data_IF_889165009378
#
_entry.id   IF_889165009378
#
_cell.length_a   1.000
_cell.length_b   1.000
_cell.length_c   1.000
_cell.angle_alpha   90.00
_cell.angle_beta   90.00
_cell.angle_gamma   90.00
#
_symmetry.space_group_name_H-M   'P 1'
#
loop_
_entity.id
_entity.type
_entity.pdbx_description
1 polymer ?
#
# COMPACT_ATOMS: atom_id res chain seq x y z
N UNK A 1 -19.53 -11.96 5.23
CA UNK A 1 -18.41 -13.26 5.89
C UNK A 1 -17.34 -13.61 4.77
N UNK A 2 -17.68 -13.13 3.94
CA UNK A 2 -16.83 -13.02 2.75
C UNK A 2 -15.11 -12.25 2.82
N UNK A 3 -15.14 -11.13 3.23
CA UNK A 3 -14.08 -9.93 2.97
C UNK A 3 -13.22 -10.79 4.16
N UNK A 4 -13.87 -10.71 5.65
CA UNK A 4 -12.80 -11.42 6.55
C UNK A 4 -12.50 -12.78 6.39
N UNK A 5 -12.69 -13.44 5.32
CA UNK A 5 -11.82 -14.72 5.07
C UNK A 5 -10.73 -14.15 3.74
N UNK A 6 -10.76 -13.11 3.12
CA UNK A 6 -9.70 -12.75 1.98
C UNK A 6 -8.99 -12.03 2.38
N UNK A 7 -8.88 -11.05 4.01
CA UNK A 7 -8.09 -10.76 4.61
C UNK A 7 -7.34 -11.78 5.56
N UNK A 8 -7.90 -12.74 6.18
CA UNK A 8 -6.76 -13.81 6.29
C UNK A 8 -6.20 -14.77 5.59
N UNK A 9 -6.29 -15.03 3.82
CA UNK A 9 -6.00 -16.27 3.00
C UNK A 9 -4.38 -14.91 2.73
N UNK A 10 -4.42 -13.53 3.10
CA UNK A 10 -3.07 -12.67 3.23
C UNK A 10 -2.41 -12.44 4.62
N UNK A 11 -2.92 -13.46 5.50
CA UNK A 11 -2.17 -13.47 6.78
C UNK A 11 -2.62 -12.25 7.80
N UNK A 12 -3.63 -11.23 7.49
CA UNK A 12 -4.27 -10.12 8.50
C UNK A 12 -5.37 -11.01 9.23
N UNK A 13 -4.83 -10.71 10.40
CA UNK A 13 -5.93 -11.95 11.57
C UNK A 13 -6.55 -10.56 12.40
N UNK A 14 -5.56 -9.26 12.71
CA UNK A 14 -6.06 -8.44 13.81
C UNK A 14 -6.02 -6.86 13.29
N UNK A 15 -6.89 -6.33 13.06
CA UNK A 15 -6.10 -4.98 13.21
C UNK A 15 -6.71 -3.63 14.35
N UNK A 16 -6.06 -3.55 14.82
CA UNK A 16 -5.82 -2.49 15.99
C UNK A 16 -5.99 -3.21 16.85
N UNK A 17 -5.33 -4.69 17.22
CA UNK A 17 -5.79 -5.08 18.52
C UNK A 17 -7.28 -5.94 18.76
N UNK A 18 -8.09 -5.94 17.70
CA UNK A 18 -9.04 -6.39 17.38
C UNK A 18 -9.44 -7.12 15.88
N UNK A 19 -10.05 -8.85 16.12
CA UNK A 19 -9.78 -9.13 15.60
C UNK A 19 -10.69 -9.31 14.00
N UNK A 20 -10.25 -9.35 13.29
CA UNK A 20 -11.26 -9.21 11.84
C UNK A 20 -12.29 -9.30 11.87
N UNK A 21 -12.87 -10.38 11.63
CA UNK A 21 -14.00 -10.92 11.98
C UNK A 21 -15.25 -9.99 13.34
N UNK A 22 -14.37 -9.61 14.07
CA UNK A 22 -15.23 -8.86 14.94
C UNK A 22 -15.05 -7.09 15.17
N UNK A 23 -14.66 -6.79 13.42
CA UNK A 23 -14.30 -5.29 12.90
C UNK A 23 -15.62 -4.56 12.93
N UNK A 24 -15.92 -3.44 13.37
CA UNK A 24 -17.03 -2.73 13.10
C UNK A 24 -17.06 -2.64 11.49
N UNK A 25 -18.10 -2.70 10.84
CA UNK A 25 -18.18 -2.52 9.39
C UNK A 25 -17.95 -1.12 8.80
N UNK A 26 -17.55 0.22 9.67
CA UNK A 26 -16.64 1.10 9.57
C UNK A 26 -15.43 1.14 9.18
N UNK A 27 -14.80 -0.16 9.44
CA UNK A 27 -13.87 0.22 9.11
C UNK A 27 -13.09 -0.93 8.26
N UNK A 28 -14.36 -1.68 7.75
CA UNK A 28 -14.24 -2.19 6.05
C UNK A 28 -13.24 -1.55 4.81
N UNK A 29 -14.08 -0.20 4.57
CA UNK A 29 -13.36 0.43 3.49
C UNK A 29 -12.00 0.63 3.84
N UNK A 30 -11.41 1.42 5.53
CA UNK A 30 -9.90 1.41 5.62
C UNK A 30 -9.11 0.24 5.49
N UNK A 31 -9.61 -0.93 5.90
CA UNK A 31 -9.14 -2.55 5.53
C UNK A 31 -8.84 -2.75 4.15
N UNK A 32 -10.14 -2.36 3.33
CA UNK A 32 -9.80 -2.53 1.45
C UNK A 32 -8.61 -1.63 1.13
N UNK A 33 -8.63 -0.32 1.63
CA UNK A 33 -7.75 0.62 1.05
C UNK A 33 -6.37 -0.12 1.14
N UNK A 34 -6.29 -0.77 2.98
CA UNK A 34 -4.93 -1.22 3.36
C UNK A 34 -4.13 -2.01 2.21
N UNK A 35 -5.81 -3.26 2.45
CA UNK A 35 -4.86 -4.30 1.25
C UNK A 35 -4.45 -4.21 -0.25
N UNK A 36 -4.89 -2.97 -0.58
CA UNK A 36 -4.64 -2.70 -2.21
C UNK A 36 -3.23 -1.94 -1.97
N UNK A 37 -3.01 -0.84 -0.84
CA UNK A 37 -1.97 -0.70 -0.97
C UNK A 37 -0.65 -1.62 -0.46
N UNK A 38 -0.68 -2.69 0.22
CA UNK A 38 -0.13 -3.80 0.55
C UNK A 38 0.33 -4.45 -0.82
N UNK A 39 -0.76 -4.78 -1.97
CA UNK A 39 -0.45 -4.92 -3.24
C UNK A 39 0.36 -4.46 -4.11
N UNK A 40 0.29 -3.32 -3.90
CA UNK A 40 0.48 -1.97 -4.96
C UNK A 40 1.98 -1.64 -4.46
N UNK A 41 2.21 -1.91 -3.35
CA UNK A 41 3.73 -1.11 -2.56
C UNK A 41 4.70 -2.82 -2.71
N UNK A 42 3.77 -4.01 -2.52
CA UNK A 42 4.84 -5.22 -2.73
C UNK A 42 4.82 -5.52 -4.31
N UNK A 43 4.55 -4.77 -5.60
CA UNK A 43 4.45 -4.99 -6.59
C UNK A 43 5.78 -4.40 -7.85
N UNK A 44 6.59 -4.59 -8.21
CA UNK A 44 7.40 -3.93 -8.79
C UNK A 44 6.96 -3.66 -10.05
N UNK A 45 7.14 -2.30 -9.94
CA UNK A 45 6.92 -1.86 -11.68
C UNK A 45 7.48 -2.85 -12.59
N UNK A 46 6.19 -2.59 -13.57
CA UNK A 46 7.14 -3.77 -14.44
C UNK A 46 6.36 -4.94 -14.36
N UNK A 47 6.32 -5.22 -13.51
CA UNK A 47 6.09 -6.82 -13.19
C UNK A 47 4.58 -7.76 -13.66
N UNK A 48 3.82 -6.41 -13.23
CA UNK A 48 2.35 -6.94 -13.61
C UNK A 48 1.95 -6.62 -15.31
N UNK A 49 1.59 -7.81 -15.47
CA UNK A 49 1.15 -7.84 -17.11
C UNK A 49 0.20 -6.94 -17.32
N UNK A 50 -0.93 -6.45 -16.73
CA UNK A 50 -2.18 -5.45 -17.64
C UNK A 50 -1.63 -3.92 -17.42
N UNK A 51 -0.66 -3.40 -16.92
CA UNK A 51 -0.15 -2.36 -17.01
C UNK A 51 1.21 -2.39 -16.41
N UNK A 52 2.45 -1.62 -17.39
CA UNK A 52 3.45 -1.71 -16.95
C UNK A 52 3.93 -0.09 -15.89
N UNK A 53 2.78 0.30 -15.89
CA UNK A 53 3.70 1.71 -14.63
C UNK A 53 2.82 1.12 -13.35
N UNK A 54 2.18 -0.21 -12.75
CA UNK A 54 1.27 -0.14 -11.77
C UNK A 54 2.97 -1.02 -11.05
N UNK A 55 2.61 -0.58 -9.70
CA UNK A 55 3.79 -0.75 -8.87
C UNK A 55 4.63 0.38 -8.48
N UNK A 56 5.40 -0.50 -7.38
CA UNK A 56 6.64 0.71 -6.97
C UNK A 56 7.60 0.98 -8.02
N UNK A 57 8.42 1.85 -8.61
CA UNK A 57 9.29 1.58 -9.23
C UNK A 57 10.64 0.63 -8.86
N UNK A 58 11.23 0.56 -9.64
CA UNK A 58 12.62 -0.06 -9.03
C UNK A 58 13.54 1.01 -8.85
N UNK A 59 13.81 0.86 -7.36
CA UNK A 59 14.80 2.21 -6.99
C UNK A 59 16.70 1.59 -7.51
N UNK A 60 17.18 2.57 -7.75
CA UNK A 60 18.77 2.00 -7.72
C UNK A 60 19.22 1.79 -6.15
N UNK A 61 19.94 0.83 -5.80
CA UNK A 61 20.31 0.81 -4.52
C UNK A 61 21.02 1.85 -4.20
N UNK A 62 20.10 2.27 -2.54
CA UNK A 62 20.45 3.43 -1.72
C UNK A 62 21.66 3.42 -1.56
N UNK A 63 22.51 3.67 -2.41
CA UNK A 63 24.02 3.64 -1.66
C UNK A 63 23.91 4.80 -0.67
N UNK A 64 23.95 4.44 0.48
CA UNK A 64 23.27 5.43 1.50
C UNK A 64 24.37 6.81 2.06
N UNK A 65 23.19 8.20 2.50
CA UNK A 65 23.35 8.92 3.04
C UNK A 65 23.12 10.35 2.26
N UNK A 66 22.84 10.58 1.02
CA UNK A 66 21.84 11.17 0.55
C UNK A 66 20.16 11.60 0.97
N UNK A 67 19.56 12.75 2.03
CA UNK A 67 18.76 12.86 2.03
C UNK A 67 17.76 12.92 1.16
N UNK A 68 18.49 13.50 -0.20
CA UNK A 68 17.53 14.14 -0.90
C UNK A 68 16.89 13.61 -1.91
N UNK A 69 17.57 11.69 -1.45
CA UNK A 69 16.91 10.62 -2.10
C UNK A 69 16.07 10.00 -1.46
N UNK A 70 15.97 9.67 0.01
CA UNK A 70 14.44 9.55 0.67
C UNK A 70 13.65 10.64 0.42
N UNK A 71 13.89 11.78 -0.20
CA UNK A 71 12.48 12.35 -0.51
C UNK A 71 11.90 12.14 -1.93
N UNK A 72 13.23 11.84 -2.98
CA UNK A 72 12.39 11.36 -4.18
C UNK A 72 11.79 10.24 -3.83
N UNK A 73 12.42 9.11 -3.38
CA UNK A 73 11.72 8.10 -3.04
C UNK A 73 9.91 7.73 -2.34
N UNK A 74 10.05 9.08 -0.97
CA UNK A 74 8.90 9.57 -0.71
C UNK A 74 7.75 9.98 -1.56
N UNK A 75 8.05 11.31 -2.41
CA UNK A 75 7.30 11.39 -3.34
C UNK A 75 6.69 10.44 -4.20
N UNK A 76 8.01 9.71 -5.09
CA UNK A 76 7.76 8.54 -5.96
C UNK A 76 6.59 8.06 -5.61
N UNK A 77 6.43 7.39 -4.04
CA UNK A 77 5.85 6.27 -3.65
C UNK A 77 4.33 7.10 -3.46
N UNK A 78 4.27 8.38 -3.06
CA UNK A 78 2.98 9.34 -3.26
C UNK A 78 2.52 9.38 -4.52
N UNK A 79 2.78 9.31 -5.17
CA UNK A 79 2.56 9.63 -6.83
C UNK A 79 2.12 8.04 -7.30
N UNK A 80 2.55 7.10 -6.88
CA UNK A 80 2.16 5.62 -6.96
C UNK A 80 0.72 5.62 -6.18
N UNK A 81 0.66 5.64 -5.03
CA UNK A 81 -0.31 5.36 -4.28
C UNK A 81 -1.58 6.70 -4.87
N UNK A 82 -1.69 7.89 -5.17
CA UNK A 82 -2.70 8.91 -5.45
C UNK A 82 -3.14 8.44 -6.48
N UNK A 83 -1.73 7.43 -8.09
CA UNK A 83 -2.74 7.15 -9.30
C UNK A 83 -3.41 6.00 -9.02
N UNK A 84 -3.76 5.05 -8.59
CA UNK A 84 -3.92 3.89 -8.60
C UNK A 84 -5.15 3.76 -6.96
N UNK A 85 -4.93 4.25 -6.42
CA UNK A 85 -6.06 4.72 -5.41
C UNK A 85 -6.48 6.20 -4.85
N UNK A 86 -7.62 6.10 -5.44
CA UNK A 86 -7.89 7.43 -5.60
C UNK A 86 -9.00 8.12 -4.08
N UNK A 87 -8.99 6.85 -3.39
CA UNK A 87 -9.69 6.95 -2.47
C UNK A 87 -8.37 7.64 -0.87
N UNK A 88 -7.12 7.56 -1.47
CA UNK A 88 -6.17 8.26 -0.91
C UNK A 88 -5.72 9.72 -1.35
N UNK A 89 -5.92 10.23 -1.48
CA UNK A 89 -5.63 12.11 -2.08
C UNK A 89 -4.61 12.73 -0.96
N UNK A 90 -4.58 12.23 0.24
CA UNK A 90 -3.87 13.50 1.38
C UNK A 90 -3.01 12.36 1.61
N UNK A 91 -1.79 11.64 0.96
CA UNK A 91 -1.07 11.25 1.10
C UNK A 91 0.38 11.96 2.11
N UNK A 92 0.53 11.49 3.36
CA UNK A 92 1.79 12.02 3.90
C UNK A 92 2.92 11.43 4.05
N UNK A 93 4.26 11.64 3.72
CA UNK A 93 5.26 11.06 4.59
C UNK A 93 5.95 11.43 6.48
N UNK A 94 5.96 10.20 6.86
CA UNK A 94 6.77 10.67 8.58
C UNK A 94 7.88 11.64 7.98
N UNK A 95 7.96 12.38 8.90
CA UNK A 95 9.17 13.46 8.91
C UNK A 95 10.12 12.35 9.95
#
# INVERSE_FOLDING_TARGET
MALSFLYRLMGITHFRGVRIDNLPEEFQEVLSVLFYLRELLNTRRGSFLGDSAYGIPDFPIVHGRIPTDVDKYGISIKRCIVNYDRRVDNVRLAE
#
